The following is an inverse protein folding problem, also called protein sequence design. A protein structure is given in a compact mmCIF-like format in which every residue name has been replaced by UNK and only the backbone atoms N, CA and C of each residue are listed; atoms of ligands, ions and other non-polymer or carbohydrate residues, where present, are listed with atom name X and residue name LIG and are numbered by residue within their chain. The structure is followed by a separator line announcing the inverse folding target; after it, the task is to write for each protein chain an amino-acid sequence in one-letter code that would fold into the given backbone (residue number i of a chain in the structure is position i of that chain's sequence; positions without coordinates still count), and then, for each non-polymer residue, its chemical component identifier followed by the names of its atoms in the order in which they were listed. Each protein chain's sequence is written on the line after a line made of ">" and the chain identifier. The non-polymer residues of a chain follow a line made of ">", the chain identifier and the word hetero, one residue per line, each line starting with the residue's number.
data_IF_194404854983
#
_entry.id   IF_194404854983
#
_cell.length_a   1.000
_cell.length_b   1.000
_cell.length_c   1.000
_cell.angle_alpha   90.00
_cell.angle_beta   90.00
_cell.angle_gamma   90.00
#
_symmetry.space_group_name_H-M   'P 1'
#
loop_
_entity.id
_entity.type
_entity.pdbx_description
1 polymer ?
#
# COMPACT_ATOMS: atom_id res chain seq x y z
N UNK A 1 -36.72 -66.20 -64.78
CA UNK A 1 -36.12 -65.51 -63.66
C UNK A 1 -35.55 -66.22 -63.28
N UNK A 2 -34.18 -65.80 -62.87
CA UNK A 2 -33.35 -66.50 -62.52
C UNK A 2 -32.74 -66.00 -61.28
N UNK A 3 -33.13 -67.02 -60.03
CA UNK A 3 -31.88 -66.46 -59.25
C UNK A 3 -30.97 -66.80 -58.65
N UNK A 4 -30.13 -66.88 -59.48
CA UNK A 4 -28.32 -66.95 -59.24
C UNK A 4 -27.95 -65.92 -58.61
N UNK A 5 -27.05 -65.57 -57.72
CA UNK A 5 -26.14 -65.25 -56.79
C UNK A 5 -26.68 -63.96 -55.96
N UNK A 6 -27.91 -64.08 -55.24
CA UNK A 6 -28.01 -63.45 -53.69
C UNK A 6 -27.51 -63.60 -52.48
N UNK A 7 -27.00 -65.22 -52.21
CA UNK A 7 -26.43 -65.70 -50.96
C UNK A 7 -25.24 -65.51 -50.35
N UNK A 8 -24.32 -65.26 -51.73
CA UNK A 8 -22.71 -64.68 -51.47
C UNK A 8 -22.83 -63.19 -50.85
N UNK A 9 -23.54 -62.13 -51.33
CA UNK A 9 -23.43 -61.27 -50.77
C UNK A 9 -24.22 -60.74 -49.52
N UNK A 10 -25.05 -61.64 -49.41
CA UNK A 10 -25.59 -61.28 -47.71
C UNK A 10 -24.36 -61.74 -46.95
N UNK A 11 -23.79 -62.80 -46.67
CA UNK A 11 -22.42 -63.32 -45.79
C UNK A 11 -21.74 -61.81 -45.87
N UNK A 12 -21.33 -61.39 -46.75
CA UNK A 12 -20.46 -60.57 -47.39
C UNK A 12 -20.56 -59.19 -46.33
N UNK A 13 -22.20 -58.61 -46.61
CA UNK A 13 -22.83 -57.55 -46.17
C UNK A 13 -22.79 -57.80 -44.77
N UNK A 14 -23.41 -58.48 -44.05
CA UNK A 14 -23.62 -59.17 -43.05
C UNK A 14 -21.46 -59.05 -42.13
N UNK A 15 -20.78 -59.50 -42.59
CA UNK A 15 -19.53 -59.29 -41.90
C UNK A 15 -19.34 -58.02 -41.83
N UNK A 16 -19.33 -57.58 -43.12
CA UNK A 16 -18.64 -55.76 -42.99
C UNK A 16 -19.91 -54.85 -41.73
N UNK A 17 -21.24 -55.24 -42.45
CA UNK A 17 -21.89 -54.65 -41.15
C UNK A 17 -21.49 -54.70 -39.95
N UNK A 18 -21.50 -56.04 -39.29
CA UNK A 18 -20.99 -56.30 -38.15
C UNK A 18 -19.02 -55.89 -37.81
N UNK A 19 -18.63 -56.16 -38.71
CA UNK A 19 -16.79 -54.91 -38.32
C UNK A 19 -17.56 -53.51 -38.62
N UNK A 20 -17.96 -52.87 -39.08
CA UNK A 20 -18.31 -51.52 -39.02
C UNK A 20 -19.12 -51.29 -37.82
N UNK A 21 -19.92 -51.93 -37.44
CA UNK A 21 -20.52 -51.80 -36.05
C UNK A 21 -19.87 -51.77 -34.97
N UNK A 22 -18.74 -52.52 -34.62
CA UNK A 22 -17.67 -52.64 -33.68
C UNK A 22 -16.84 -51.79 -33.98
N UNK A 23 -16.72 -50.88 -35.24
CA UNK A 23 -15.76 -49.71 -34.92
C UNK A 23 -16.64 -48.68 -34.43
N UNK A 24 -18.14 -48.13 -34.67
CA UNK A 24 -18.77 -47.40 -34.21
C UNK A 24 -18.77 -47.69 -32.54
N UNK A 25 -19.13 -49.08 -32.20
CA UNK A 25 -19.62 -49.05 -30.95
C UNK A 25 -18.15 -48.93 -29.89
N UNK A 26 -17.12 -49.20 -30.74
CA UNK A 26 -15.77 -48.81 -29.66
C UNK A 26 -15.28 -47.28 -29.98
N UNK A 27 -15.55 -46.32 -31.05
CA UNK A 27 -15.97 -45.31 -31.18
C UNK A 27 -16.40 -44.29 -30.02
N UNK A 28 -18.09 -44.80 -29.99
CA UNK A 28 -19.05 -44.61 -29.22
C UNK A 28 -18.57 -44.43 -27.29
N UNK A 29 -18.43 -45.43 -27.30
CA UNK A 29 -16.94 -46.17 -26.19
C UNK A 29 -16.09 -44.93 -25.76
N UNK A 30 -15.25 -44.89 -26.61
CA UNK A 30 -13.95 -43.82 -25.89
C UNK A 30 -14.69 -42.40 -26.17
N UNK A 31 -15.40 -41.92 -27.21
CA UNK A 31 -15.95 -40.55 -26.85
C UNK A 31 -16.79 -40.68 -25.58
N UNK A 32 -17.63 -41.25 -25.06
CA UNK A 32 -18.22 -41.53 -23.62
C UNK A 32 -17.01 -41.32 -22.37
N UNK A 33 -16.09 -41.95 -22.39
CA UNK A 33 -15.04 -41.83 -21.37
C UNK A 33 -14.45 -40.73 -21.72
N UNK A 34 -13.76 -40.20 -23.07
CA UNK A 34 -13.32 -38.68 -22.97
C UNK A 34 -14.27 -37.49 -22.50
N UNK A 35 -15.01 -37.75 -22.68
CA UNK A 35 -16.44 -36.72 -22.38
C UNK A 35 -16.57 -37.03 -20.54
N UNK A 36 -16.23 -37.92 -20.16
CA UNK A 36 -16.82 -38.14 -18.46
C UNK A 36 -15.53 -37.59 -17.81
N UNK A 37 -14.08 -38.20 -18.39
CA UNK A 37 -12.87 -37.67 -17.94
C UNK A 37 -12.59 -36.18 -18.19
N UNK A 38 -13.41 -35.99 -19.03
CA UNK A 38 -13.51 -34.06 -19.25
C UNK A 38 -14.26 -32.96 -18.78
N UNK A 39 -15.50 -33.63 -18.00
CA UNK A 39 -16.05 -33.04 -17.34
C UNK A 39 -15.67 -33.10 -15.73
N UNK A 40 -15.21 -34.51 -15.57
CA UNK A 40 -14.32 -34.35 -14.09
C UNK A 40 -13.28 -33.98 -14.03
N UNK A 41 -12.58 -33.50 -14.82
CA UNK A 41 -11.77 -32.69 -14.98
C UNK A 41 -11.95 -31.43 -14.74
N UNK A 42 -13.23 -31.01 -15.35
CA UNK A 42 -13.31 -29.10 -15.68
C UNK A 42 -14.19 -29.04 -14.29
N UNK A 43 -14.99 -30.01 -13.28
CA UNK A 43 -15.52 -29.89 -12.28
C UNK A 43 -14.52 -30.05 -11.24
N UNK A 44 -13.18 -30.90 -11.70
CA UNK A 44 -12.03 -30.43 -10.19
C UNK A 44 -11.22 -29.04 -10.50
N UNK A 45 -11.35 -28.60 -11.96
CA UNK A 45 -10.30 -27.34 -11.86
C UNK A 45 -11.14 -25.92 -11.20
N UNK A 46 -12.61 -26.23 -11.58
CA UNK A 46 -13.65 -25.34 -10.62
C UNK A 46 -13.44 -25.48 -9.61
N UNK A 47 -13.27 -26.32 -8.88
CA UNK A 47 -13.27 -26.72 -7.21
C UNK A 47 -12.39 -26.18 -6.86
N UNK A 48 -10.74 -26.40 -7.18
CA UNK A 48 -9.53 -26.00 -6.64
C UNK A 48 -9.51 -24.71 -7.11
N UNK A 49 -10.04 -23.80 -8.13
CA UNK A 49 -9.94 -22.55 -8.01
C UNK A 49 -10.73 -21.98 -6.92
N UNK A 50 -12.13 -22.46 -6.82
CA UNK A 50 -12.75 -22.18 -5.36
C UNK A 50 -12.10 -21.91 -4.03
N UNK A 51 -11.33 -23.07 -4.00
CA UNK A 51 -11.16 -23.24 -2.64
C UNK A 51 -9.60 -22.60 -2.20
N UNK A 52 -8.53 -22.33 -3.71
CA UNK A 52 -7.65 -21.00 -3.27
C UNK A 52 -8.12 -20.04 -3.07
N UNK A 53 -9.40 -19.07 -3.70
CA UNK A 53 -10.09 -18.03 -3.78
C UNK A 53 -10.46 -17.81 -2.08
N UNK A 54 -11.33 -19.09 -1.62
CA UNK A 54 -11.53 -19.24 -0.24
C UNK A 54 -10.56 -19.24 0.82
N UNK A 55 -9.40 -19.46 0.50
CA UNK A 55 -8.17 -19.29 1.70
C UNK A 55 -8.01 -17.88 1.41
N UNK A 56 -7.84 -17.20 -0.13
CA UNK A 56 -7.20 -15.89 0.07
C UNK A 56 -8.05 -14.61 0.60
N UNK A 57 -9.33 -15.09 0.84
CA UNK A 57 -10.40 -14.01 0.83
C UNK A 57 -10.77 -14.23 2.74
N UNK A 58 -9.97 -15.28 3.12
CA UNK A 58 -10.01 -15.60 4.35
C UNK A 58 -9.40 -15.18 4.70
N UNK A 59 -7.88 -15.41 4.27
CA UNK A 59 -6.54 -14.57 5.10
C UNK A 59 -7.19 -12.82 4.83
N UNK A 60 -7.41 -12.66 3.58
CA UNK A 60 -8.34 -10.90 3.98
C UNK A 60 -8.93 -10.20 5.06
N UNK A 61 -9.83 -11.26 5.45
CA UNK A 61 -10.60 -10.68 6.37
C UNK A 61 -9.90 -10.71 7.97
N UNK A 62 -8.84 -11.53 7.99
CA UNK A 62 -7.86 -11.35 9.48
C UNK A 62 -7.75 -10.21 9.01
N UNK A 63 -7.80 -9.49 10.59
CA UNK A 63 -6.69 -8.27 11.32
C UNK A 63 -5.41 -8.06 10.93
N UNK A 64 -4.68 -7.13 10.19
CA UNK A 64 -3.28 -7.10 9.77
C UNK A 64 -2.32 -7.41 10.93
N UNK A 65 -2.58 -7.49 12.04
CA UNK A 65 -1.62 -7.15 13.32
C UNK A 65 -2.18 -8.96 13.95
N UNK A 66 -2.98 -9.12 13.15
CA UNK A 66 -2.76 -10.83 13.67
C UNK A 66 -2.71 -11.93 12.49
N UNK A 67 -1.94 -11.46 11.39
CA UNK A 67 -1.53 -12.25 10.46
C UNK A 67 0.10 -12.37 11.02
N UNK A 68 0.29 -13.60 11.41
CA UNK A 68 1.58 -13.96 11.16
C UNK A 68 2.19 -14.52 10.52
N UNK A 69 3.59 -14.16 10.08
CA UNK A 69 4.30 -14.54 8.69
C UNK A 69 4.44 -16.61 9.04
N UNK A 70 3.96 -16.98 7.81
CA UNK A 70 4.00 -18.19 7.97
C UNK A 70 4.00 -19.03 6.27
N UNK A 71 5.55 -20.01 6.27
CA UNK A 71 5.71 -20.48 5.23
C UNK A 71 5.13 -21.75 4.83
N UNK A 72 4.36 -22.09 6.05
CA UNK A 72 3.42 -23.30 5.87
C UNK A 72 1.96 -23.51 6.55
N UNK A 73 0.54 -22.40 6.48
CA UNK A 73 -0.09 -22.24 7.20
C UNK A 73 -1.51 -23.07 6.93
N UNK A 74 -2.31 -23.17 7.74
CA UNK A 74 -3.58 -23.39 7.51
C UNK A 74 -4.64 -21.96 8.52
N UNK A 75 -6.01 -22.43 7.65
CA UNK A 75 -6.63 -21.76 7.79
C UNK A 75 -7.81 -22.21 8.95
N UNK A 76 -8.11 -21.60 9.51
CA UNK A 76 -8.87 -22.14 11.06
C UNK A 76 -10.32 -21.25 11.30
N UNK A 77 -11.62 -21.16 11.27
CA UNK A 77 -12.47 -20.69 11.48
C UNK A 77 -12.88 -20.88 13.47
N UNK A 78 -13.04 -19.84 13.66
CA UNK A 78 -13.35 -19.90 15.25
C UNK A 78 -14.49 -19.91 15.64
N UNK A 79 -15.69 -19.27 14.47
CA UNK A 79 -16.95 -19.37 14.56
C UNK A 79 -17.47 -17.59 14.41
N UNK A 80 -16.38 -16.84 14.69
CA UNK A 80 -16.73 -15.30 13.91
C UNK A 80 -15.32 -15.11 13.70
N UNK A 81 -14.53 -15.43 13.39
CA UNK A 81 -13.12 -14.82 12.45
C UNK A 81 -12.23 -15.69 12.04
N UNK A 82 -11.45 -15.70 11.50
CA UNK A 82 -10.64 -16.95 10.44
C UNK A 82 -9.43 -16.26 11.18
N UNK A 83 -8.78 -17.49 11.36
CA UNK A 83 -7.11 -17.26 11.74
C UNK A 83 -6.25 -17.88 11.33
N UNK A 84 -5.41 -17.37 11.26
CA UNK A 84 -3.86 -18.57 10.06
C UNK A 84 -2.81 -18.69 11.69
N UNK A 85 -2.85 -20.11 10.97
CA UNK A 85 -1.68 -21.09 12.21
C UNK A 85 -0.51 -21.60 11.26
N UNK A 86 0.82 -21.71 12.08
CA UNK A 86 1.88 -22.33 11.52
C UNK A 86 1.66 -23.81 11.57
N UNK A 87 0.74 -24.79 11.54
CA UNK A 87 0.45 -25.94 11.81
C UNK A 87 0.58 -27.00 10.28
N UNK A 88 1.01 -26.20 9.59
CA UNK A 88 1.30 -26.75 8.01
C UNK A 88 0.21 -26.68 6.86
N UNK A 89 0.03 -27.87 6.08
CA UNK A 89 -0.96 -27.46 5.28
C UNK A 89 -2.38 -28.62 5.70
N UNK A 90 -3.66 -27.97 5.50
CA UNK A 90 -5.00 -28.52 5.88
C UNK A 90 -5.66 -29.35 4.66
N UNK A 91 -6.25 -30.66 5.14
CA UNK A 91 -6.79 -31.54 4.01
C UNK A 91 -7.97 -30.76 3.91
N UNK A 92 -8.51 -30.88 2.57
CA UNK A 92 -10.01 -30.43 2.61
C UNK A 92 -10.49 -31.30 1.60
N UNK A 93 -12.36 -31.31 1.91
CA UNK A 93 -12.63 -32.15 0.90
C UNK A 93 -11.92 -32.84 -0.74
N UNK A 94 -12.42 -34.31 -1.31
CA UNK A 94 -12.18 -34.24 -2.26
C UNK A 94 -10.66 -34.40 -2.95
N UNK A 95 -9.82 -34.69 -2.02
CA UNK A 95 -8.45 -34.98 -1.91
C UNK A 95 -7.27 -33.63 -1.97
N UNK A 96 -8.04 -32.44 -1.91
CA UNK A 96 -7.39 -31.37 -1.93
C UNK A 96 -6.59 -31.12 -0.76
N UNK A 97 -5.76 -30.54 -1.01
CA UNK A 97 -4.77 -30.09 0.43
C UNK A 97 -4.47 -28.33 0.12
N UNK A 98 -4.41 -27.98 0.94
CA UNK A 98 -4.41 -26.18 1.45
C UNK A 98 -3.07 -25.65 2.09
N UNK A 99 -2.53 -25.14 1.51
CA UNK A 99 -1.84 -23.94 2.40
C UNK A 99 -1.41 -22.72 2.06
N UNK A 100 -1.76 -22.26 3.16
CA UNK A 100 -1.57 -20.72 3.26
C UNK A 100 -0.33 -20.25 3.48
N UNK A 101 0.15 -19.19 3.60
CA UNK A 101 1.35 -18.21 3.53
C UNK A 101 1.47 -16.73 3.86
N UNK A 102 2.18 -16.02 4.74
CA UNK A 102 1.85 -15.32 4.81
C UNK A 102 3.78 -14.79 4.93
N UNK A 103 3.86 -13.32 3.84
CA UNK A 103 5.21 -13.44 3.71
C UNK A 103 5.23 -11.50 4.02
N UNK A 104 6.54 -11.30 4.84
CA UNK A 104 6.89 -10.19 4.41
C UNK A 104 7.17 -9.51 2.54
N UNK A 105 6.76 -8.39 2.38
CA UNK A 105 7.22 -7.98 1.29
C UNK A 105 8.51 -6.74 1.75
N UNK A 106 9.21 -6.30 0.35
CA UNK A 106 10.33 -5.30 0.07
C UNK A 106 9.89 -4.24 -0.40
N UNK A 107 10.09 -2.96 -0.45
CA UNK A 107 10.82 -1.64 -0.99
C UNK A 107 11.44 -0.81 -1.28
N UNK A 108 11.92 -0.51 -2.43
CA UNK A 108 12.79 0.53 -2.91
C UNK A 108 12.57 2.02 -2.18
N UNK A 109 13.65 2.85 -2.42
CA UNK A 109 13.19 4.13 -1.85
C UNK A 109 12.22 4.74 -2.62
N UNK A 110 11.63 4.41 -3.67
CA UNK A 110 10.40 4.65 -4.59
C UNK A 110 9.13 4.08 -4.07
N UNK A 111 9.13 3.37 -3.06
CA UNK A 111 8.08 2.47 -2.72
C UNK A 111 7.48 2.17 -3.25
N UNK A 112 8.50 1.01 -4.36
CA UNK A 112 7.97 0.07 -5.21
C UNK A 112 8.28 -1.16 -4.67
N UNK A 113 7.64 -2.08 -4.58
CA UNK A 113 8.08 -3.64 -4.29
C UNK A 113 8.83 -4.46 -5.33
N UNK A 114 9.40 -4.67 -4.75
CA UNK A 114 11.03 -5.62 -5.31
C UNK A 114 11.33 -7.21 -4.75
N UNK A 115 11.92 -7.33 -5.31
CA UNK A 115 12.26 -9.14 -5.11
C UNK A 115 13.07 -8.93 -3.41
N UNK A 116 12.60 -10.09 -3.32
CA UNK A 116 12.74 -9.89 -1.65
C UNK A 116 14.97 -10.13 -1.73
N UNK A 117 15.87 -9.81 -0.93
CA UNK A 117 17.43 -9.02 -0.79
C UNK A 117 17.75 -7.90 -1.57
N UNK A 118 16.43 -7.56 -2.05
CA UNK A 118 17.04 -6.12 -2.85
C UNK A 118 16.23 -4.71 -2.47
N UNK A 119 15.41 -4.92 -1.35
CA UNK A 119 15.08 -3.46 -0.53
C UNK A 119 14.54 -3.66 0.63
N UNK A 120 14.32 -2.72 1.46
CA UNK A 120 13.70 -2.70 2.93
C UNK A 120 12.43 -3.40 3.29
N UNK A 121 11.78 -3.75 4.02
CA UNK A 121 10.57 -4.82 4.43
C UNK A 121 9.99 -3.76 5.18
N UNK A 122 8.92 -3.65 3.69
CA UNK A 122 7.77 -2.98 4.33
C UNK A 122 7.24 -3.38 5.07
N UNK A 123 6.64 -2.64 6.55
CA UNK A 123 6.05 -3.00 7.51
C UNK A 123 4.62 -3.26 7.52
N UNK A 124 4.08 -2.25 6.67
CA UNK A 124 2.68 -1.94 6.55
C UNK A 124 2.06 -2.88 5.15
N UNK A 125 2.56 -3.71 4.75
CA UNK A 125 2.36 -4.25 3.82
C UNK A 125 3.01 -5.80 3.88
N UNK A 126 1.43 -7.08 3.51
CA UNK A 126 2.41 -8.52 3.52
C UNK A 126 1.56 -8.70 2.50
N UNK A 127 2.87 -10.10 2.01
CA UNK A 127 1.65 -11.22 0.48
C UNK A 127 1.44 -12.24 1.59
N UNK A 128 0.23 -12.39 0.62
CA UNK A 128 -0.77 -13.43 0.77
C UNK A 128 -1.05 -14.65 -0.28
N UNK A 129 -0.70 -15.83 0.48
CA UNK A 129 -0.92 -17.24 -0.79
C UNK A 129 -1.52 -17.93 -0.57
N UNK A 130 -2.42 -18.24 -1.20
CA UNK A 130 -3.42 -19.70 -1.24
C UNK A 130 -3.13 -20.52 -2.10
N UNK A 131 -2.46 -21.34 -1.66
CA UNK A 131 -1.97 -23.10 -2.50
C UNK A 131 -2.77 -23.85 -2.33
N UNK A 132 -3.51 -24.74 -3.03
CA UNK A 132 -4.09 -25.82 -3.06
C UNK A 132 -3.46 -26.73 -3.96
N UNK A 133 -3.07 -27.74 -3.50
CA UNK A 133 -2.72 -28.98 -4.67
C UNK A 133 -3.94 -30.17 -4.47
N UNK A 134 -3.54 -31.28 -5.61
CA UNK A 134 -4.14 -32.28 -5.52
C UNK A 134 -3.61 -33.43 -6.34
N UNK A 135 -3.91 -34.60 -6.65
CA UNK A 135 -3.87 -35.58 -7.67
C UNK A 135 -4.72 -35.73 -8.62
N UNK A 136 -4.42 -35.84 -10.07
CA UNK A 136 -4.88 -35.92 -11.24
C UNK A 136 -5.42 -37.72 -11.19
N UNK A 137 -6.38 -37.92 -12.09
CA UNK A 137 -6.56 -39.34 -12.34
C UNK A 137 -5.64 -39.71 -12.69
N UNK A 138 -4.47 -39.37 -13.23
CA UNK A 138 -3.01 -40.19 -13.46
C UNK A 138 -2.46 -40.10 -12.95
N UNK A 139 -2.46 -39.67 -11.36
CA UNK A 139 -1.20 -39.92 -10.08
C UNK A 139 -0.38 -39.12 -9.85
N UNK A 140 -1.07 -37.99 -11.07
CA UNK A 140 0.41 -36.80 -11.10
C UNK A 140 -0.02 -35.70 -9.98
N UNK A 141 0.60 -34.80 -9.39
CA UNK A 141 0.66 -33.76 -8.66
C UNK A 141 0.23 -32.39 -9.18
N UNK A 142 -0.44 -31.78 -9.24
CA UNK A 142 -0.93 -30.56 -9.51
C UNK A 142 -1.36 -29.34 -8.28
N UNK A 143 -1.17 -28.11 -8.65
CA UNK A 143 -0.95 -27.07 -7.69
C UNK A 143 -1.72 -26.20 -8.72
N UNK A 144 -2.27 -25.26 -7.55
CA UNK A 144 -2.80 -23.54 -7.91
C UNK A 144 -2.98 -22.63 -6.79
N UNK A 145 -2.36 -21.67 -7.38
CA UNK A 145 -1.70 -20.87 -6.54
C UNK A 145 -2.42 -19.54 -6.91
N UNK A 146 -2.85 -18.82 -5.87
CA UNK A 146 -3.95 -17.13 -5.66
C UNK A 146 -3.02 -16.44 -4.91
N UNK A 147 -2.38 -15.31 -5.08
CA UNK A 147 -1.97 -14.81 -4.50
C UNK A 147 -1.88 -13.11 -4.29
N UNK A 148 -2.39 -12.19 -2.88
CA UNK A 148 -2.67 -10.91 -2.83
C UNK A 148 -1.87 -10.06 -2.20
N UNK A 149 -1.81 -9.07 -2.06
CA UNK A 149 -1.19 -8.22 -0.85
C UNK A 149 -2.71 -7.87 -0.04
N UNK A 150 -1.97 -7.37 1.15
CA UNK A 150 -2.78 -6.94 2.39
C UNK A 150 -1.74 -5.60 3.09
N UNK A 151 -1.87 -4.31 2.59
CA UNK A 151 -1.70 -3.43 3.43
C UNK A 151 -2.68 -2.21 4.11
N UNK A 152 -2.07 -2.48 5.26
CA UNK A 152 -2.02 -1.34 6.86
C UNK A 152 -2.42 -0.02 6.20
N UNK A 153 -3.82 0.29 5.87
CA UNK A 153 -3.72 1.76 5.29
C UNK A 153 -4.83 2.57 6.60
N UNK A 154 -5.06 2.44 7.68
CA UNK A 154 -5.59 2.79 8.91
C UNK A 154 -4.82 3.54 9.58
N UNK A 155 -3.46 3.01 9.74
CA UNK A 155 -2.49 3.41 10.61
C UNK A 155 -0.66 2.84 10.14
N UNK A 156 -0.73 3.42 8.83
CA UNK A 156 0.66 3.34 8.61
C UNK A 156 1.93 3.30 9.34
N UNK A 157 2.75 2.64 9.04
CA UNK A 157 4.53 2.67 9.96
C UNK A 157 5.47 3.00 9.37
N UNK A 158 5.37 2.25 7.89
CA UNK A 158 6.62 2.52 7.45
C UNK A 158 5.65 4.34 6.37
N UNK A 159 7.79 4.37 6.02
CA UNK A 159 7.79 5.88 5.53
C UNK A 159 6.92 6.05 4.21
N UNK A 160 6.35 5.22 3.22
CA UNK A 160 5.68 4.88 2.30
C UNK A 160 4.79 5.01 2.17
N UNK A 161 3.89 5.05 3.13
CA UNK A 161 2.47 5.58 3.50
C UNK A 161 2.37 6.47 4.40
N UNK A 162 3.16 6.78 5.17
CA UNK A 162 2.72 7.43 6.59
C UNK A 162 2.25 9.09 5.13
N UNK A 163 1.36 9.61 5.73
CA UNK A 163 0.87 11.09 5.31
C UNK A 163 2.20 12.07 5.39
N UNK A 164 1.93 13.12 4.76
CA UNK A 164 3.42 14.05 4.26
C UNK A 164 3.16 14.66 5.57
N UNK A 165 4.01 15.13 6.30
CA UNK A 165 3.96 16.04 7.34
C UNK A 165 3.07 17.46 7.13
N UNK A 166 3.91 18.23 5.93
CA UNK A 166 3.11 19.29 5.13
C UNK A 166 1.42 19.01 4.97
N UNK A 167 1.12 17.62 4.77
CA UNK A 167 -0.51 17.43 4.95
C UNK A 167 -0.46 17.88 6.85
N UNK A 168 -0.41 17.70 7.67
CA UNK A 168 -0.50 17.48 8.89
C UNK A 168 -0.01 18.51 9.80
N UNK A 169 0.54 19.71 9.17
CA UNK A 169 0.73 20.97 9.54
C UNK A 169 -0.76 21.72 9.09
N UNK A 170 -1.46 22.43 10.11
CA UNK A 170 -2.15 23.86 9.96
C UNK A 170 -1.02 25.41 10.22
N UNK A 171 -1.33 26.28 9.18
CA UNK A 171 -0.81 27.60 9.80
C UNK A 171 -2.01 28.22 10.16
N UNK A 172 -2.09 28.73 11.27
CA UNK A 172 -3.44 29.21 12.04
C UNK A 172 -3.31 30.96 11.62
N UNK A 173 -3.69 31.39 10.84
CA UNK A 173 -4.29 33.08 10.17
C UNK A 173 -5.24 33.37 10.58
N UNK A 174 -5.82 32.86 11.65
CA UNK A 174 -7.24 33.29 12.07
C UNK A 174 -7.17 34.31 13.16
N UNK A 175 -6.08 33.57 13.91
CA UNK A 175 -6.02 34.18 15.45
C UNK A 175 -5.08 35.40 15.19
N UNK A 176 -4.81 36.18 13.55
CA UNK A 176 -4.28 37.53 13.75
C UNK A 176 -2.95 37.69 13.97
N UNK A 177 -1.93 37.23 13.70
CA UNK A 177 -0.46 37.36 13.39
C UNK A 177 -0.24 39.25 13.49
N UNK A 178 0.54 39.73 14.59
CA UNK A 178 0.74 40.95 14.92
C UNK A 178 2.19 41.50 15.34
N UNK A 179 2.43 43.11 15.01
CA UNK A 179 3.91 43.96 14.66
C UNK A 179 4.07 44.29 16.34
N UNK A 180 4.66 43.83 16.62
CA UNK A 180 5.13 44.33 18.14
C UNK A 180 6.43 45.23 17.83
N UNK A 181 6.66 46.57 18.18
CA UNK A 181 7.09 47.27 18.18
C UNK A 181 7.74 47.88 16.49
N UNK A 182 6.37 47.39 15.34
CA UNK A 182 6.50 47.50 14.05
C UNK A 182 7.25 46.47 13.13
N UNK A 183 8.13 46.08 13.95
CA UNK A 183 9.16 45.14 13.37
C UNK A 183 9.47 44.17 13.83
N UNK A 184 8.75 43.27 14.89
CA UNK A 184 8.78 41.87 15.26
C UNK A 184 7.20 41.07 14.99
N UNK A 185 7.29 40.33 14.17
CA UNK A 185 6.32 39.50 13.86
C UNK A 185 6.01 38.59 14.74
N UNK A 186 5.10 38.45 15.30
CA UNK A 186 4.80 37.67 16.62
C UNK A 186 3.29 36.69 16.73
N UNK A 187 2.61 35.80 17.36
CA UNK A 187 1.49 35.37 17.20
C UNK A 187 0.76 34.66 16.21
N UNK A 188 1.77 34.09 15.38
CA UNK A 188 1.69 33.64 14.30
C UNK A 188 2.00 31.88 14.92
N UNK A 189 0.30 31.38 14.62
CA UNK A 189 0.28 29.41 15.09
C UNK A 189 0.79 28.68 14.36
N UNK A 190 1.88 27.43 14.32
CA UNK A 190 1.29 26.45 13.71
C UNK A 190 0.75 25.33 14.76
N UNK A 191 -0.23 24.68 14.02
CA UNK A 191 -0.84 23.53 14.35
C UNK A 191 -0.20 21.85 14.22
N UNK A 192 0.20 20.92 14.60
CA UNK A 192 0.57 19.35 14.15
C UNK A 192 -1.04 19.13 14.24
N UNK A 193 -1.99 18.94 13.45
CA UNK A 193 -3.21 18.46 13.13
C UNK A 193 -3.07 16.50 13.53
N UNK A 194 -2.15 15.94 13.21
CA UNK A 194 -1.46 14.64 13.09
C UNK A 194 -1.09 13.78 14.50
N UNK A 195 -1.16 12.36 14.88
CA UNK A 195 -0.17 12.52 16.18
C UNK A 195 1.19 12.03 16.35
N UNK A 196 1.48 12.52 14.86
CA UNK A 196 3.24 11.83 15.07
C UNK A 196 4.07 13.28 15.26
N UNK A 197 4.99 13.48 15.48
CA UNK A 197 5.80 14.66 15.46
C UNK A 197 6.35 15.37 14.07
N UNK A 198 6.22 16.17 13.87
CA UNK A 198 6.57 16.53 12.35
C UNK A 198 7.53 18.09 12.89
N UNK A 199 8.82 17.57 12.46
CA UNK A 199 9.89 18.63 12.04
C UNK A 199 10.06 19.39 10.62
N UNK A 200 10.44 20.69 11.09
CA UNK A 200 10.78 22.07 10.01
C UNK A 200 12.03 22.02 10.28
N UNK A 201 12.57 21.92 9.02
CA UNK A 201 14.78 22.58 9.18
C UNK A 201 14.37 23.56 7.86
N UNK A 202 13.26 23.88 7.30
CA UNK A 202 14.13 25.36 6.39
C UNK A 202 12.21 25.98 6.00
N UNK A 203 12.52 27.08 5.98
CA UNK A 203 11.57 27.92 6.22
C UNK A 203 11.82 29.32 4.90
N UNK A 204 11.17 29.93 4.30
CA UNK A 204 11.02 31.40 3.65
C UNK A 204 9.93 32.00 3.63
N UNK A 205 10.28 33.21 4.59
CA UNK A 205 9.58 34.53 4.15
C UNK A 205 9.23 35.41 2.92
N UNK A 206 8.36 35.65 2.68
CA UNK A 206 8.14 36.43 1.57
C UNK A 206 7.27 37.66 1.86
N UNK A 207 7.79 39.22 1.66
CA UNK A 207 7.19 40.17 1.84
C UNK A 207 7.68 41.17 0.83
N UNK A 208 6.54 42.63 0.98
CA UNK A 208 6.29 43.35 -0.18
C UNK A 208 7.56 44.81 0.33
N UNK A 209 8.56 44.32 1.10
CA UNK A 209 9.52 45.81 1.34
C UNK A 209 10.96 45.47 1.33
N UNK A 210 11.54 46.57 1.64
CA UNK A 210 13.29 46.48 1.42
C UNK A 210 13.85 46.06 2.66
N UNK A 211 12.62 45.89 3.76
CA UNK A 211 13.32 45.65 5.30
C UNK A 211 14.26 44.05 4.68
N UNK A 212 14.89 43.43 5.75
CA UNK A 212 15.69 42.34 5.75
C UNK A 212 15.17 41.36 7.08
N UNK A 213 15.65 40.10 7.14
CA UNK A 213 15.31 39.32 8.25
C UNK A 213 16.18 39.28 9.09
N UNK A 214 16.40 39.16 10.67
CA UNK A 214 17.61 39.38 11.41
C UNK A 214 17.21 37.94 12.08
N UNK A 215 16.76 37.63 12.58
CA UNK A 215 16.44 36.59 13.42
C UNK A 215 14.73 35.63 13.47
N UNK A 216 15.01 34.84 13.61
CA UNK A 216 13.52 33.70 14.22
C UNK A 216 13.18 33.28 15.30
N UNK A 217 12.34 33.25 16.21
CA UNK A 217 12.12 32.27 16.92
C UNK A 217 10.49 31.27 17.14
N UNK A 218 10.99 30.44 17.19
CA UNK A 218 9.44 29.41 17.68
C UNK A 218 9.59 29.02 19.37
N UNK A 219 8.47 29.30 19.48
CA UNK A 219 8.63 29.36 21.05
C UNK A 219 9.68 30.49 22.00
N UNK A 220 10.04 29.32 22.97
CA UNK A 220 11.34 29.61 23.59
C UNK A 220 12.79 29.79 22.31
N UNK A 221 13.19 28.88 21.75
CA UNK A 221 13.76 28.33 20.22
C UNK A 221 14.26 29.11 19.51
N UNK A 222 15.29 29.99 19.59
CA UNK A 222 15.78 30.74 18.26
C UNK A 222 16.14 29.39 17.30
N UNK A 223 15.18 29.51 16.05
CA UNK A 223 15.58 28.39 15.46
C UNK A 223 16.56 29.29 14.07
N UNK A 224 16.66 30.53 13.96
CA UNK A 224 17.59 31.33 13.13
C UNK A 224 18.09 32.53 13.30
N UNK A 225 19.46 32.55 13.19
CA UNK A 225 20.10 34.36 13.38
C UNK A 225 20.63 34.19 11.92
N UNK A 226 21.28 35.72 11.86
CA UNK A 226 21.83 36.07 11.01
C UNK A 226 23.64 35.66 11.54
N UNK A 227 23.46 35.49 12.93
CA UNK A 227 24.46 35.04 13.24
C UNK A 227 24.77 33.39 13.83
N UNK A 228 23.84 32.73 13.64
CA UNK A 228 23.68 31.47 13.67
C UNK A 228 22.59 31.54 14.74
N UNK A 229 22.00 29.97 15.39
CA UNK A 229 21.59 28.94 14.42
C UNK A 229 21.23 29.25 12.82
N UNK A 230 21.42 27.88 12.41
CA UNK A 230 21.01 27.83 11.44
C UNK A 230 21.84 28.71 9.47
N UNK A 231 21.36 28.57 8.95
CA UNK A 231 22.11 29.30 7.36
C UNK A 231 21.15 29.80 6.42
N UNK A 232 21.33 30.69 5.64
CA UNK A 232 22.23 31.57 5.74
C UNK A 232 22.67 32.35 6.53
N UNK A 233 24.29 32.68 6.69
CA UNK A 233 24.66 33.95 7.51
C UNK A 233 24.72 35.64 7.05
N UNK A 234 23.89 36.60 7.83
CA UNK A 234 23.73 37.79 7.26
C UNK A 234 22.35 38.02 7.70
N UNK A 235 21.64 39.24 7.78
CA UNK A 235 20.22 39.56 7.21
C UNK A 235 19.73 38.92 5.97
N UNK A 236 18.45 38.39 6.36
CA UNK A 236 17.92 38.28 4.81
C UNK A 236 17.17 38.74 4.07
N UNK A 237 17.08 39.06 2.57
CA UNK A 237 16.20 39.23 2.34
C UNK A 237 14.61 38.62 1.31
N UNK A 238 13.38 39.08 1.41
CA UNK A 238 12.47 38.98 0.93
C UNK A 238 12.85 37.49 0.29
N UNK A 239 12.19 36.11 0.21
CA UNK A 239 12.26 34.89 -0.35
C UNK A 239 13.03 34.17 -0.44
N UNK A 240 13.85 34.67 0.75
CA UNK A 240 15.63 33.73 1.02
C UNK A 240 15.10 32.33 1.84
N UNK A 241 15.27 31.14 0.91
CA UNK A 241 15.47 29.99 1.70
C UNK A 241 16.36 29.56 3.00
N UNK A 242 15.76 29.74 4.20
CA UNK A 242 16.47 29.44 5.36
C UNK A 242 16.60 28.68 6.14
N UNK A 243 17.19 27.59 5.67
CA UNK A 243 18.06 26.02 6.70
C UNK A 243 18.17 26.77 7.99
N UNK A 244 17.08 26.39 8.91
CA UNK A 244 16.70 26.55 10.54
C UNK A 244 17.51 25.49 11.41
N UNK A 245 17.97 25.82 12.67
CA UNK A 245 17.65 24.81 13.58
C UNK A 245 17.00 24.03 13.32
N UNK A 246 16.28 22.38 12.98
CA UNK A 246 15.36 21.70 13.42
C UNK A 246 14.78 21.92 14.14
N UNK A 247 13.26 22.01 13.91
CA UNK A 247 12.25 22.26 15.32
C UNK A 247 11.19 21.04 15.12
N UNK A 248 11.05 20.67 15.69
CA UNK A 248 9.52 19.51 15.97
C UNK A 248 8.92 19.99 16.98
N UNK A 249 7.91 19.90 15.90
CA UNK A 249 6.36 19.66 16.81
C UNK A 249 5.58 18.79 17.38
N UNK A 250 5.66 18.24 18.89
CA UNK A 250 4.96 17.51 18.98
C UNK A 250 3.07 17.16 18.42
N UNK A 251 2.66 15.37 18.21
CA UNK A 251 1.72 15.35 17.58
C UNK A 251 0.56 16.26 18.68
N UNK A 252 -0.49 16.97 17.54
CA UNK A 252 -1.55 16.98 18.47
C UNK A 252 -1.34 18.65 19.20
N UNK A 253 -0.29 19.29 19.21
CA UNK A 253 0.03 20.19 19.87
C UNK A 253 0.40 20.90 18.60
N UNK A 254 0.07 22.50 19.33
CA UNK A 254 0.61 23.74 18.55
C UNK A 254 1.46 24.82 19.42
N UNK A 255 2.66 25.46 18.32
CA UNK A 255 3.45 26.28 18.55
C UNK A 255 3.50 27.67 18.10
N UNK A 256 4.06 28.69 19.08
CA UNK A 256 4.21 30.37 18.26
C UNK A 256 5.32 30.58 17.36
N UNK A 257 5.27 31.14 16.14
CA UNK A 257 6.18 31.91 15.75
C UNK A 257 6.16 33.18 16.54
N UNK A 258 6.96 32.91 17.67
CA UNK A 258 6.66 34.55 18.87
C UNK A 258 7.54 35.30 18.44
N UNK A 259 8.89 35.40 17.70
CA UNK A 259 9.26 36.47 17.20
C UNK A 259 10.26 36.13 15.68
N UNK A 260 9.76 36.97 14.85
CA UNK A 260 10.59 37.06 14.23
C UNK A 260 10.77 38.85 13.49
N UNK A 261 12.64 38.78 13.70
CA UNK A 261 12.60 40.27 13.69
C UNK A 261 12.87 40.58 12.25
N UNK A 262 12.94 41.71 11.71
CA UNK A 262 12.82 42.92 10.43
C UNK A 262 13.93 44.09 11.13
N UNK A 263 14.58 44.38 10.30
CA UNK A 263 15.20 45.77 10.06
C UNK A 263 15.03 46.71 10.72
N UNK A 264 12.88 46.91 10.07
CA UNK A 264 12.97 47.87 10.37
C UNK A 264 11.28 48.11 10.16
N UNK A 265 10.23 49.51 10.00
CA UNK A 265 8.62 48.96 9.95
C UNK A 265 8.11 48.57 8.96
N UNK A 266 7.48 47.43 9.38
CA UNK A 266 6.77 46.47 8.58
C UNK A 266 5.45 46.46 8.59
N UNK A 267 4.47 47.95 9.12
CA UNK A 267 2.96 48.07 8.85
C UNK A 267 2.66 47.88 7.22
N UNK A 268 1.59 47.03 7.19
CA UNK A 268 0.85 47.62 6.09
C UNK A 268 1.72 46.39 5.21
N UNK A 269 2.76 45.53 5.38
CA UNK A 269 3.51 44.49 4.68
C UNK A 269 2.40 43.08 4.86
N UNK A 270 2.30 42.66 3.11
CA UNK A 270 1.97 41.64 3.36
C UNK A 270 2.77 40.20 3.13
N UNK A 271 2.90 39.23 3.70
CA UNK A 271 3.81 38.14 3.89
C UNK A 271 3.08 36.89 3.18
N UNK A 272 3.85 36.21 3.20
CA UNK A 272 3.78 34.53 2.92
C UNK A 272 4.81 33.92 3.85
N UNK A 273 4.41 32.70 4.26
CA UNK A 273 5.47 31.54 4.84
C UNK A 273 5.40 30.54 3.86
N UNK A 274 6.58 29.83 3.85
CA UNK A 274 6.23 28.75 3.07
C UNK A 274 7.28 27.95 4.20
N UNK A 275 6.99 26.36 4.47
CA UNK A 275 7.90 25.46 5.24
C UNK A 275 7.96 24.29 4.41
N UNK A 276 9.26 23.83 4.92
CA UNK A 276 10.14 22.68 4.64
C UNK A 276 10.19 22.02 5.54
N UNK A 277 9.45 20.29 5.52
CA UNK A 277 9.68 19.28 6.39
C UNK A 277 10.90 18.32 6.39
N UNK A 278 11.02 17.28 7.40
CA UNK A 278 12.20 16.62 7.02
C UNK A 278 12.08 15.41 5.86
N UNK A 279 10.76 15.58 5.80
CA UNK A 279 10.28 14.17 5.05
C UNK A 279 10.51 14.87 3.54
N UNK A 280 11.04 16.67 3.24
CA UNK A 280 11.07 17.01 2.49
C UNK A 280 9.43 17.01 1.44
N UNK A 281 8.75 17.10 2.19
CA UNK A 281 7.28 18.27 2.05
C UNK A 281 7.40 19.32 2.24
N UNK A 282 6.29 20.44 1.22
CA UNK A 282 6.39 21.64 1.68
C UNK A 282 5.15 22.18 1.56
N UNK A 283 4.79 23.12 2.60
CA UNK A 283 3.10 24.15 2.33
C UNK A 283 3.69 25.44 2.48
N UNK A 284 2.96 26.13 1.78
CA UNK A 284 2.89 27.33 1.50
C UNK A 284 1.53 28.22 2.48
N UNK A 285 1.61 29.40 3.33
CA UNK A 285 0.07 29.80 3.66
C UNK A 285 -0.22 30.92 2.07
N UNK A 286 -1.42 31.12 2.52
CA UNK A 286 -2.11 32.08 1.91
C UNK A 286 -1.25 33.41 2.57
N UNK A 287 -1.16 34.48 1.22
CA UNK A 287 -0.69 35.81 1.85
C UNK A 287 -1.67 36.08 3.43
N UNK A 288 -1.24 36.99 3.87
CA UNK A 288 -1.66 37.60 5.41
C UNK A 288 -0.76 38.78 5.40
N UNK A 289 -1.85 39.73 6.36
CA UNK A 289 -1.17 41.49 6.62
C UNK A 289 -1.01 41.68 8.07
N UNK A 290 -0.39 41.22 8.87
CA UNK A 290 -0.10 41.40 10.13
C UNK A 290 -0.63 42.35 10.66
N UNK A 291 -1.70 42.73 12.15
CA UNK A 291 -2.18 43.86 12.27
C UNK A 291 -1.07 44.32 13.02
N UNK A 292 -1.12 45.52 13.39
CA UNK A 292 -0.29 45.96 14.96
C UNK A 292 -1.03 46.79 15.98
#
# INVERSE_FOLDING_TARGET
>A
MNFRDQSGSLLLEAVLASALLAVFAIAILSLTVTANQGTGKALKDADVVWRAQEGIEALRTIPFDSLSLTDQGSLSWTGSSWTVSSSGPETLAGGITRTVRVKQVERDSNCVIVPTGSGDVDVDTLALESEVSWTDPLGRAQSYTVSSLRTRYTDPQGDCFLAEQASQIGINLTLQAEWFGLKQLRTLYLENLGTEPITIHEIEFTWNNAETMDQMFINSTKVWSSSGPGSPSGPQSSGTEIDIADYTIPGGTSVEINKTQFSGDMRGTTLTLKLEFSDDSEITSDPFTPTW
#
